data_IF_737823313607
#
_entry.id   IF_737823313607
#
_cell.length_a   1.000
_cell.length_b   1.000
_cell.length_c   1.000
_cell.angle_alpha   90.00
_cell.angle_beta   90.00
_cell.angle_gamma   90.00
#
_symmetry.space_group_name_H-M   'P 1'
#
loop_
_entity.id
_entity.type
_entity.pdbx_description
1 polymer ?
#
# COMPACT_ATOMS: atom_id res chain seq x y z
N UNK A 1 0.82 33.86 20.30
CA UNK A 1 1.69 34.24 18.94
C UNK A 1 2.73 33.30 18.86
N UNK A 2 3.09 32.28 18.19
CA UNK A 2 3.34 31.65 17.94
C UNK A 2 3.80 31.51 16.34
N UNK A 3 4.58 32.87 15.68
CA UNK A 3 4.93 32.31 14.34
C UNK A 3 5.25 30.99 13.28
N UNK A 4 4.19 30.33 12.48
CA UNK A 4 4.23 29.26 12.20
C UNK A 4 5.15 29.57 10.81
N UNK A 5 6.17 28.83 10.53
CA UNK A 5 7.00 28.64 9.88
C UNK A 5 6.59 27.45 9.49
N UNK A 6 5.81 27.28 8.17
CA UNK A 6 5.38 26.17 7.44
C UNK A 6 6.56 25.96 6.59
N UNK A 7 7.20 24.73 7.75
CA UNK A 7 8.60 23.96 7.37
C UNK A 7 8.47 23.11 5.77
N UNK A 8 8.44 23.90 4.74
CA UNK A 8 8.07 23.00 3.84
C UNK A 8 9.27 21.86 3.80
N UNK A 9 9.13 20.85 3.92
CA UNK A 9 10.20 19.76 3.74
C UNK A 9 10.49 19.90 2.05
N UNK A 10 11.84 19.53 1.83
CA UNK A 10 11.77 19.75 0.34
C UNK A 10 11.12 17.86 -0.36
N UNK A 11 10.45 17.42 -1.57
CA UNK A 11 10.76 16.49 -2.31
C UNK A 11 11.81 15.61 -2.30
N UNK A 12 11.70 14.08 -2.15
CA UNK A 12 12.52 13.39 -1.81
C UNK A 12 12.65 13.17 -3.56
N UNK A 13 13.60 13.20 -4.33
CA UNK A 13 14.50 12.94 -5.42
C UNK A 13 15.24 11.72 -5.40
N UNK A 14 15.86 11.45 -6.49
CA UNK A 14 16.87 10.09 -6.49
C UNK A 14 18.09 10.36 -7.56
N UNK A 15 18.69 11.34 -6.81
CA UNK A 15 20.52 11.83 -7.41
C UNK A 15 21.37 11.24 -6.20
N UNK A 16 20.67 11.05 -5.29
CA UNK A 16 21.67 10.45 -4.58
C UNK A 16 22.09 8.87 -4.70
N UNK A 17 23.45 8.41 -4.71
CA UNK A 17 23.52 7.32 -5.52
C UNK A 17 23.10 6.01 -5.15
N UNK A 18 23.34 6.14 -3.45
CA UNK A 18 23.00 5.26 -2.49
C UNK A 18 21.21 5.25 -2.04
N UNK A 19 20.72 6.44 -2.01
CA UNK A 19 19.15 6.47 -1.87
C UNK A 19 18.38 5.04 -2.23
N UNK A 20 17.44 5.03 -1.32
CA UNK A 20 16.25 4.32 -2.36
C UNK A 20 15.78 4.27 -3.07
N UNK A 21 15.28 5.79 -3.82
CA UNK A 21 14.82 6.10 -4.80
C UNK A 21 16.12 6.10 -6.29
N UNK A 22 16.65 6.02 -5.91
CA UNK A 22 18.49 5.75 -6.48
C UNK A 22 17.94 4.41 -7.35
N UNK A 23 18.50 3.18 -6.40
CA UNK A 23 18.78 2.07 -6.67
C UNK A 23 17.30 1.81 -6.90
N UNK A 24 16.22 2.14 -6.60
CA UNK A 24 14.88 2.12 -7.66
C UNK A 24 15.21 2.18 -9.16
N UNK A 25 15.45 3.51 -9.28
CA UNK A 25 15.05 4.03 -10.71
C UNK A 25 16.21 3.45 -11.80
N UNK A 26 17.63 3.21 -11.24
CA UNK A 26 18.71 2.58 -11.82
C UNK A 26 18.98 1.28 -11.79
N UNK A 27 18.38 0.01 -11.05
CA UNK A 27 18.53 -1.02 -11.04
C UNK A 27 17.17 -1.58 -10.87
N UNK A 28 16.14 -1.08 -9.88
CA UNK A 28 15.07 -2.22 -9.90
C UNK A 28 14.14 -2.52 -11.41
N UNK A 29 14.03 -1.05 -11.53
CA UNK A 29 12.94 -0.94 -12.80
C UNK A 29 13.59 -1.32 -13.98
N UNK A 30 14.97 -1.07 -14.67
CA UNK A 30 15.47 -2.14 -15.75
C UNK A 30 15.39 -3.66 -15.65
N UNK A 31 15.36 -4.00 -14.07
CA UNK A 31 15.04 -5.17 -13.96
C UNK A 31 14.01 -5.95 -13.88
N UNK A 32 12.92 -5.12 -13.13
CA UNK A 32 11.42 -5.39 -13.48
C UNK A 32 11.03 -5.12 -15.26
N UNK A 33 11.45 -4.77 -15.91
CA UNK A 33 11.39 -4.48 -16.97
C UNK A 33 11.83 -5.68 -17.92
N UNK A 34 13.23 -6.31 -17.63
CA UNK A 34 13.43 -7.26 -17.60
C UNK A 34 13.14 -8.43 -17.67
N UNK A 35 12.12 -8.65 -16.50
CA UNK A 35 11.35 -9.63 -15.62
C UNK A 35 9.90 -9.37 -16.63
N UNK A 36 9.00 -8.58 -16.55
CA UNK A 36 8.11 -8.16 -17.27
C UNK A 36 8.05 -9.25 -19.04
N UNK A 37 9.49 -8.46 -19.88
CA UNK A 37 9.48 -9.28 -20.62
C UNK A 37 9.69 -10.68 -20.98
N UNK A 38 10.34 -11.40 -20.08
CA UNK A 38 10.18 -12.98 -20.01
C UNK A 38 8.95 -13.34 -19.27
N UNK A 39 7.99 -12.76 -18.20
CA UNK A 39 7.29 -13.76 -17.58
C UNK A 39 6.05 -13.63 -18.72
N UNK A 40 5.78 -12.93 -19.79
CA UNK A 40 4.61 -13.60 -20.81
C UNK A 40 5.29 -13.72 -22.37
N UNK A 41 4.28 -14.37 -23.16
CA UNK A 41 5.20 -14.65 -24.51
C UNK A 41 4.49 -13.39 -25.54
N UNK A 42 5.28 -11.97 -25.23
CA UNK A 42 5.20 -10.61 -25.77
C UNK A 42 5.03 -11.11 -26.99
N UNK A 43 4.28 -10.35 -28.11
CA UNK A 43 4.82 -10.25 -29.27
C UNK A 43 6.25 -9.44 -30.00
N UNK A 44 6.70 -9.47 -30.92
CA UNK A 44 7.79 -8.55 -31.00
C UNK A 44 7.76 -7.16 -30.86
N UNK A 45 6.62 -6.94 -31.41
CA UNK A 45 6.18 -5.36 -30.89
C UNK A 45 6.10 -4.78 -29.54
N UNK A 46 5.56 -5.50 -28.80
CA UNK A 46 5.72 -5.40 -27.22
C UNK A 46 6.94 -5.41 -26.92
N UNK A 47 7.50 -6.40 -27.21
CA UNK A 47 9.63 -6.87 -26.87
C UNK A 47 10.08 -5.35 -27.05
N UNK A 48 9.52 -4.74 -28.47
CA UNK A 48 10.37 -3.33 -28.49
C UNK A 48 10.03 -2.40 -27.89
N UNK A 49 8.42 -2.26 -27.56
CA UNK A 49 8.10 -1.27 -27.03
C UNK A 49 9.02 -1.10 -25.47
N UNK A 50 9.04 -2.15 -24.60
CA UNK A 50 9.95 -2.53 -23.71
C UNK A 50 11.20 -2.38 -23.23
N UNK A 51 11.65 -2.53 -24.60
CA UNK A 51 13.45 -2.06 -24.77
C UNK A 51 13.30 -0.50 -24.95
N UNK A 52 12.34 0.12 -26.09
CA UNK A 52 12.37 1.41 -25.69
C UNK A 52 12.48 2.01 -24.78
N UNK A 53 11.41 1.41 -23.51
CA UNK A 53 11.16 2.06 -22.09
C UNK A 53 12.34 1.78 -21.25
N UNK A 54 13.32 0.73 -21.44
CA UNK A 54 14.36 0.75 -20.77
C UNK A 54 15.48 1.45 -21.23
N UNK A 55 15.04 2.15 -22.68
CA UNK A 55 16.35 3.39 -23.10
C UNK A 55 15.89 4.31 -22.34
N UNK A 56 14.41 4.85 -22.47
CA UNK A 56 13.89 6.28 -21.87
C UNK A 56 14.24 7.07 -20.41
N UNK A 57 13.67 5.25 -19.89
CA UNK A 57 14.17 5.75 -18.28
C UNK A 57 15.65 6.13 -18.17
N UNK A 58 16.51 6.04 -18.96
CA UNK A 58 17.93 6.13 -18.37
C UNK A 58 17.96 7.25 -18.49
N UNK A 59 17.31 8.34 -19.06
CA UNK A 59 17.83 9.65 -20.04
C UNK A 59 16.90 10.53 -19.23
N UNK A 60 16.26 11.27 -19.89
CA UNK A 60 14.99 12.07 -19.48
C UNK A 60 13.82 11.72 -19.86
N UNK A 61 12.54 12.24 -19.04
CA UNK A 61 11.28 12.05 -18.79
C UNK A 61 10.63 12.27 -20.32
N UNK A 62 9.77 10.79 -20.92
CA UNK A 62 9.67 11.32 -21.99
C UNK A 62 7.91 12.10 -22.21
N UNK A 63 7.31 12.59 -23.03
CA UNK A 63 6.09 12.95 -23.28
C UNK A 63 5.23 11.70 -22.67
N UNK A 64 3.86 12.37 -22.53
CA UNK A 64 2.84 11.26 -22.55
C UNK A 64 2.34 11.20 -23.81
N UNK A 65 2.20 10.01 -24.40
CA UNK A 65 1.05 10.16 -25.68
C UNK A 65 0.36 8.90 -25.71
N UNK A 66 -0.05 8.35 -24.87
CA UNK A 66 -0.93 6.97 -25.56
C UNK A 66 -2.22 7.37 -25.39
N UNK A 67 -2.98 7.31 -26.00
CA UNK A 67 -4.51 7.38 -26.43
C UNK A 67 -5.48 7.05 -25.73
N UNK A 68 -5.62 7.59 -24.41
CA UNK A 68 -5.92 6.55 -23.04
C UNK A 68 -7.29 7.82 -22.78
N UNK A 69 -8.23 7.16 -21.82
CA UNK A 69 -9.48 7.97 -21.49
C UNK A 69 -8.69 8.90 -20.43
N UNK A 70 -7.85 8.65 -19.87
CA UNK A 70 -7.53 9.69 -18.96
C UNK A 70 -6.11 10.38 -19.30
N UNK A 71 -5.83 10.04 -20.92
CA UNK A 71 -4.68 11.70 -21.23
C UNK A 71 -4.77 12.59 -21.07
N UNK A 72 -5.55 13.58 -20.89
CA UNK A 72 -5.64 14.59 -20.81
C UNK A 72 -5.08 15.07 -18.87
N UNK A 73 -5.08 14.37 -18.08
CA UNK A 73 -4.52 14.36 -16.55
C UNK A 73 -3.61 13.91 -16.78
N UNK A 74 -3.05 12.91 -17.46
CA UNK A 74 -1.66 12.51 -17.16
C UNK A 74 -0.79 13.34 -18.23
N UNK A 75 -1.04 14.09 -19.45
CA UNK A 75 -0.21 15.57 -19.73
C UNK A 75 -0.10 16.56 -19.05
N UNK A 76 -1.31 16.95 -18.22
CA UNK A 76 -0.84 18.07 -17.04
C UNK A 76 0.13 17.40 -15.68
N UNK A 77 -0.01 16.30 -15.29
CA UNK A 77 0.60 16.10 -14.36
C UNK A 77 2.06 15.65 -15.02
N UNK A 78 2.33 15.43 -15.98
CA UNK A 78 4.05 15.27 -17.13
C UNK A 78 3.95 16.46 -17.51
N UNK A 79 3.20 17.19 -17.85
CA UNK A 79 4.25 18.47 -18.15
C UNK A 79 5.11 19.05 -17.68
N UNK A 80 4.91 19.06 -16.39
CA UNK A 80 6.37 20.23 -15.54
C UNK A 80 7.88 19.14 -15.65
N UNK A 81 7.78 18.39 -16.16
CA UNK A 81 9.22 16.90 -15.74
C UNK A 81 9.38 16.49 -17.07
N UNK A 82 8.64 16.89 -18.60
CA UNK A 82 9.14 16.39 -19.51
C UNK A 82 10.55 17.14 -19.58
N UNK A 83 11.44 16.37 -20.68
CA UNK A 83 12.84 16.75 -20.97
C UNK A 83 13.50 16.92 -19.64
N UNK A 84 13.05 16.65 -18.13
CA UNK A 84 14.14 16.32 -17.56
C UNK A 84 14.62 15.37 -17.14
N UNK A 85 15.64 14.87 -16.40
CA UNK A 85 16.67 13.75 -16.17
C UNK A 85 15.15 12.98 -14.89
N UNK A 86 15.20 12.05 -14.97
CA UNK A 86 14.62 11.15 -14.28
C UNK A 86 14.87 10.98 -12.84
N UNK A 87 16.37 11.10 -12.78
CA UNK A 87 16.42 10.97 -10.91
C UNK A 87 16.53 12.66 -10.85
N UNK A 88 16.49 13.60 -10.81
CA UNK A 88 16.20 15.12 -10.75
C UNK A 88 14.54 15.96 -10.31
N UNK A 89 13.99 14.61 -10.95
CA UNK A 89 12.09 14.77 -10.69
C UNK A 89 11.81 13.77 -8.82
N UNK A 90 10.73 14.38 -8.55
CA UNK A 90 10.27 13.97 -7.55
C UNK A 90 9.67 12.28 -7.84
N UNK A 91 10.77 11.78 -6.71
CA UNK A 91 10.81 10.16 -6.64
C UNK A 91 9.28 9.44 -6.78
N UNK A 92 8.25 10.00 -6.05
CA UNK A 92 7.15 8.94 -5.64
C UNK A 92 6.38 9.45 -7.52
N UNK A 93 6.42 10.91 -7.88
CA UNK A 93 6.07 11.09 -8.99
C UNK A 93 7.23 10.00 -10.66
N UNK A 94 7.83 9.89 -10.42
CA UNK A 94 8.81 9.07 -11.11
C UNK A 94 8.52 7.88 -11.21
N UNK A 95 8.52 7.43 -9.83
CA UNK A 95 8.18 6.01 -9.96
C UNK A 95 6.55 5.59 -10.39
N UNK A 96 5.85 6.30 -10.07
CA UNK A 96 4.23 6.04 -10.62
C UNK A 96 4.26 6.30 -12.26
N UNK A 97 4.85 7.16 -12.76
CA UNK A 97 4.70 7.43 -14.14
C UNK A 97 5.58 6.42 -15.07
N UNK A 98 6.70 5.87 -14.21
CA UNK A 98 7.44 4.71 -14.82
C UNK A 98 6.30 3.56 -14.99
N UNK A 99 5.41 3.12 -14.00
CA UNK A 99 4.44 1.92 -14.18
C UNK A 99 3.66 2.39 -15.27
N UNK A 100 2.76 3.62 -15.03
CA UNK A 100 2.23 3.80 -16.44
C UNK A 100 2.67 3.49 -17.52
N UNK A 101 4.11 3.83 -17.87
CA UNK A 101 4.88 3.47 -19.27
C UNK A 101 4.85 2.00 -19.25
N UNK A 102 5.35 1.07 -18.50
CA UNK A 102 5.27 -0.05 -18.23
C UNK A 102 4.20 -0.89 -18.83
N UNK A 103 2.88 -0.35 -18.34
CA UNK A 103 1.56 -0.50 -18.85
C UNK A 103 1.14 -0.17 -20.43
N UNK A 104 1.58 0.64 -20.61
CA UNK A 104 1.62 1.17 -22.31
C UNK A 104 2.58 0.52 -22.63
N UNK A 105 3.90 0.47 -22.61
CA UNK A 105 4.65 -0.66 -23.46
C UNK A 105 4.20 -2.14 -23.53
N UNK A 106 3.66 -2.44 -22.62
CA UNK A 106 2.69 -3.84 -22.45
C UNK A 106 1.42 -3.39 -23.76
N UNK A 107 0.95 -3.02 -23.94
CA UNK A 107 -0.70 -2.51 -24.79
C UNK A 107 -1.77 -2.51 -23.93
N UNK A 108 -1.15 -2.50 -22.40
CA UNK A 108 -2.41 -2.90 -21.24
C UNK A 108 -3.50 -2.01 -21.71
N UNK A 109 -3.52 -0.52 -22.06
CA UNK A 109 -4.45 -0.07 -22.42
C UNK A 109 -5.33 0.34 -23.83
N UNK A 110 -4.42 -0.71 -24.66
CA UNK A 110 -5.31 -0.36 -26.37
C UNK A 110 -6.28 -0.92 -26.79
N UNK A 111 -6.89 -1.39 -27.53
CA UNK A 111 -7.76 -2.41 -27.75
C UNK A 111 -7.50 -3.94 -28.34
N UNK A 112 -5.59 -3.80 -28.32
CA UNK A 112 -5.10 -5.26 -28.72
C UNK A 112 -6.05 -6.37 -28.27
N UNK A 113 -5.19 -7.88 -27.98
CA UNK A 113 -5.40 -8.84 -27.43
C UNK A 113 -4.59 -8.66 -26.17
N UNK A 114 -3.31 -8.09 -26.04
CA UNK A 114 -3.12 -7.60 -24.49
C UNK A 114 -3.57 -6.21 -23.98
N UNK A 115 -4.82 -5.67 -24.32
CA UNK A 115 -5.50 -4.91 -23.42
C UNK A 115 -6.11 -5.92 -22.31
N UNK A 116 -5.88 -4.70 -21.00
CA UNK A 116 -6.15 -5.29 -19.53
C UNK A 116 -5.41 -6.78 -19.24
N UNK A 117 -4.38 -7.13 -20.14
CA UNK A 117 -3.20 -8.28 -19.48
C UNK A 117 -2.55 -7.51 -18.60
N UNK A 118 -2.67 -8.27 -17.26
CA UNK A 118 -1.49 -7.86 -15.97
C UNK A 118 -0.32 -8.03 -16.47
N UNK A 119 0.61 -8.28 -16.45
CA UNK A 119 1.90 -8.04 -16.20
C UNK A 119 2.91 -9.06 -14.98
N UNK A 120 1.89 -8.78 -14.19
CA UNK A 120 2.35 -9.22 -12.92
C UNK A 120 1.58 -10.04 -12.25
N UNK A 121 0.49 -10.50 -12.80
CA UNK A 121 -0.22 -11.71 -12.81
C UNK A 121 0.26 -13.21 -12.15
N UNK A 122 0.97 -13.79 -12.88
CA UNK A 122 2.17 -14.81 -12.66
C UNK A 122 2.30 -14.77 -11.16
N UNK A 123 3.19 -13.42 -10.98
CA UNK A 123 3.74 -13.53 -9.88
C UNK A 123 2.90 -13.43 -8.41
N UNK A 124 1.66 -12.50 -8.70
CA UNK A 124 0.56 -12.74 -7.88
C UNK A 124 0.05 -14.28 -7.12
N UNK A 125 -0.67 -14.38 -8.49
CA UNK A 125 -0.96 -16.25 -8.02
C UNK A 125 0.15 -17.10 -7.49
N UNK A 126 1.08 -17.16 -7.96
CA UNK A 126 2.59 -18.04 -7.60
C UNK A 126 2.55 -18.08 -6.09
N UNK A 127 2.40 -16.30 -5.27
CA UNK A 127 2.64 -16.13 -3.87
C UNK A 127 1.15 -17.05 -3.70
N UNK A 128 -0.02 -16.84 -4.36
CA UNK A 128 -1.02 -17.66 -3.33
C UNK A 128 -0.92 -19.47 -3.11
N UNK A 129 0.01 -19.57 -4.16
CA UNK A 129 0.00 -21.73 -4.67
C UNK A 129 0.95 -21.32 -4.01
N UNK A 130 1.87 -21.14 -3.02
CA UNK A 130 2.93 -21.36 -2.22
C UNK A 130 2.68 -21.48 -1.28
N UNK A 131 3.39 -22.91 -0.76
CA UNK A 131 3.58 -23.49 1.31
C UNK A 131 3.11 -22.59 2.17
N UNK A 132 3.57 -21.06 1.87
CA UNK A 132 3.62 -20.38 2.52
C UNK A 132 2.68 -20.03 2.88
N UNK A 133 1.25 -19.57 1.97
CA UNK A 133 0.13 -18.95 2.01
C UNK A 133 -0.67 -20.04 3.02
N UNK A 134 -0.41 -21.33 2.64
CA UNK A 134 -1.09 -22.72 3.52
C UNK A 134 -0.71 -22.32 5.02
N UNK A 135 0.38 -22.05 5.27
CA UNK A 135 0.88 -22.09 7.02
C UNK A 135 0.52 -20.54 7.40
N UNK A 136 -0.05 -19.84 6.44
CA UNK A 136 -0.66 -18.56 7.29
C UNK A 136 -2.16 -18.44 7.18
N UNK A 137 -2.91 -19.69 6.28
CA UNK A 137 -4.16 -20.15 6.80
C UNK A 137 -4.69 -20.85 8.33
N UNK A 138 -3.63 -21.18 8.73
CA UNK A 138 -4.21 -22.27 9.54
C UNK A 138 -4.11 -21.03 11.06
N UNK A 139 -3.53 -19.61 11.02
CA UNK A 139 -3.07 -19.00 11.63
C UNK A 139 -4.23 -18.14 11.40
N UNK A 140 -4.47 -17.43 10.03
CA UNK A 140 -6.49 -17.09 9.69
C UNK A 140 -7.44 -17.67 10.37
N UNK A 141 -7.61 -19.20 10.49
CA UNK A 141 -8.70 -19.90 11.19
C UNK A 141 -8.50 -19.71 13.01
N UNK A 142 -7.06 -19.52 13.51
CA UNK A 142 -7.29 -19.51 14.33
C UNK A 142 -7.60 -17.59 15.11
N UNK A 143 -7.66 -17.10 14.04
CA UNK A 143 -7.76 -15.58 14.37
C UNK A 143 -9.38 -15.63 14.19
N UNK A 144 -9.61 -16.15 12.92
CA UNK A 144 -11.28 -16.32 13.00
C UNK A 144 -11.82 -16.64 13.96
N UNK A 145 -11.32 -17.88 14.75
CA UNK A 145 -12.00 -18.79 15.87
C UNK A 145 -12.01 -17.60 17.24
N UNK A 146 -10.78 -17.22 17.22
CA UNK A 146 -10.15 -16.61 18.47
C UNK A 146 -11.48 -15.55 19.45
N UNK A 147 -11.33 -14.92 20.58
CA UNK A 147 -12.16 -14.50 21.15
C UNK A 147 -12.42 -13.14 20.52
N UNK A 148 -13.29 -12.31 20.75
CA UNK A 148 -13.42 -11.12 19.80
C UNK A 148 -12.34 -10.17 20.32
N UNK A 149 -11.90 -9.70 21.21
CA UNK A 149 -10.48 -8.94 21.58
C UNK A 149 -9.55 -9.34 21.44
N UNK A 150 -9.32 -10.59 21.33
CA UNK A 150 -8.01 -11.27 20.92
C UNK A 150 -7.33 -11.38 19.38
N UNK A 151 -8.75 -11.82 18.64
CA UNK A 151 -8.90 -12.14 17.16
C UNK A 151 -9.05 -10.68 17.08
N UNK A 152 -9.62 -9.29 16.72
CA UNK A 152 -9.59 -8.01 16.60
C UNK A 152 -8.31 -7.51 16.21
N UNK A 153 -7.49 -7.69 18.13
CA UNK A 153 -6.18 -6.98 17.62
C UNK A 153 -4.93 -7.87 16.95
N UNK A 154 -5.40 -9.47 16.97
CA UNK A 154 -4.51 -9.87 15.85
C UNK A 154 -4.54 -10.39 14.84
N UNK A 155 -6.02 -9.73 14.24
CA UNK A 155 -6.95 -9.17 12.75
C UNK A 155 -5.67 -7.98 12.38
N UNK A 156 -5.60 -6.80 13.05
CA UNK A 156 -4.87 -5.67 12.89
C UNK A 156 -3.39 -5.71 12.44
N UNK A 157 -2.66 -6.80 13.71
CA UNK A 157 -0.95 -7.06 13.35
C UNK A 157 -1.13 -7.80 12.35
N UNK A 158 -1.89 -8.38 11.77
CA UNK A 158 -1.90 -9.87 10.22
C UNK A 158 -2.02 -8.73 9.24
N UNK A 159 -2.67 -7.78 9.40
CA UNK A 159 -3.09 -6.68 8.47
C UNK A 159 -1.82 -6.06 8.05
N UNK A 160 -1.10 -5.55 9.66
CA UNK A 160 0.28 -4.30 9.49
C UNK A 160 1.37 -5.50 8.78
N UNK A 161 1.20 -6.57 8.68
CA UNK A 161 2.58 -7.26 8.74
C UNK A 161 2.25 -8.71 7.74
N UNK A 162 1.37 -8.23 7.00
CA UNK A 162 1.25 -9.31 6.06
C UNK A 162 1.62 -9.66 4.90
N UNK A 163 2.75 -9.01 4.70
CA UNK A 163 4.01 -8.83 3.21
C UNK A 163 4.76 -10.10 4.25
N UNK A 164 5.23 -10.45 5.12
CA UNK A 164 5.94 -11.02 6.14
C UNK A 164 5.69 -12.76 5.92
N UNK A 165 6.83 -13.25 5.57
CA UNK A 165 6.39 -14.91 6.16
C UNK A 165 6.33 -15.84 7.76
N UNK A 166 6.62 -14.44 8.51
CA UNK A 166 6.53 -15.03 9.79
C UNK A 166 5.63 -14.65 10.49
N UNK A 167 4.22 -14.28 10.08
CA UNK A 167 3.08 -14.06 11.09
C UNK A 167 2.71 -14.36 12.32
N UNK A 168 3.03 -15.68 12.52
CA UNK A 168 2.83 -16.85 13.78
C UNK A 168 3.70 -16.36 14.38
N UNK A 169 5.28 -16.03 14.09
CA UNK A 169 6.14 -15.67 15.03
C UNK A 169 5.70 -14.26 15.99
N UNK A 170 5.67 -13.00 14.92
CA UNK A 170 5.14 -12.10 15.43
C UNK A 170 3.89 -11.39 16.22
N UNK A 171 2.83 -12.37 15.84
CA UNK A 171 1.76 -12.24 17.05
C UNK A 171 1.89 -12.90 18.01
N UNK A 172 3.39 -13.39 18.33
CA UNK A 172 3.59 -14.12 19.50
C UNK A 172 4.92 -13.67 20.59
N UNK A 173 5.37 -12.83 19.83
CA UNK A 173 6.66 -11.60 20.79
C UNK A 173 5.98 -11.06 21.70
N UNK A 174 6.16 -10.96 22.84
CA UNK A 174 6.34 -9.88 23.54
C UNK A 174 7.38 -9.02 23.65
N UNK A 175 7.08 -7.39 23.78
CA UNK A 175 8.02 -7.09 24.25
C UNK A 175 9.21 -7.53 24.85
N UNK A 176 10.43 -6.65 23.74
CA UNK A 176 11.89 -7.29 24.46
C UNK A 176 12.23 -6.47 25.55
N UNK A 177 12.81 -7.77 26.34
CA UNK A 177 13.26 -7.18 27.36
C UNK A 177 15.09 -6.85 27.64
N UNK A 178 15.26 -6.63 26.59
CA UNK A 178 16.70 -5.99 26.35
C UNK A 178 16.27 -4.28 26.41
N UNK A 179 17.04 -3.81 26.86
CA UNK A 179 17.24 -2.10 26.30
C UNK A 179 17.77 -1.99 25.46
N UNK A 180 18.56 -2.50 24.63
CA UNK A 180 19.23 -1.98 23.56
C UNK A 180 18.64 -3.11 22.92
N UNK A 181 17.47 -3.53 22.35
CA UNK A 181 16.55 -3.60 21.23
C UNK A 181 15.19 -3.01 21.18
N UNK A 182 15.26 -2.33 19.70
CA UNK A 182 14.11 -1.85 19.34
C UNK A 182 13.10 -2.68 19.14
N UNK A 183 11.74 -2.53 19.72
CA UNK A 183 10.56 -3.63 19.10
C UNK A 183 10.48 -3.26 17.56
N UNK A 184 9.73 -4.32 17.15
CA UNK A 184 9.80 -4.27 15.72
C UNK A 184 8.66 -3.20 15.49
N UNK A 185 8.19 -2.90 16.23
CA UNK A 185 6.68 -2.07 16.43
C UNK A 185 7.10 -0.91 16.76
N UNK A 186 7.48 0.52 16.25
CA UNK A 186 8.17 1.33 16.32
C UNK A 186 6.98 2.83 17.24
N UNK A 187 6.42 2.50 16.56
CA UNK A 187 4.79 3.32 17.14
C UNK A 187 3.65 2.68 17.06
N UNK A 188 3.42 2.59 18.08
CA UNK A 188 2.07 1.55 18.52
C UNK A 188 0.83 2.14 18.85
N UNK A 189 -0.09 2.88 18.38
CA UNK A 189 -1.40 3.61 18.26
C UNK A 189 -2.97 2.60 18.45
N UNK A 190 -2.43 0.89 18.44
CA UNK A 190 -3.51 0.39 18.20
C UNK A 190 -4.83 0.32 19.46
N UNK A 191 -4.42 0.56 20.47
CA UNK A 191 -5.54 0.73 21.39
C UNK A 191 -6.49 1.58 21.00
N UNK A 192 -5.74 3.03 20.73
CA UNK A 192 -6.50 4.07 20.29
C UNK A 192 -7.62 4.09 18.91
N UNK A 193 -7.17 2.86 18.08
CA UNK A 193 -8.12 2.29 17.41
C UNK A 193 -9.07 1.71 17.62
N UNK A 194 -8.92 0.77 18.65
CA UNK A 194 -10.04 0.31 19.15
C UNK A 194 -10.86 1.08 20.23
N UNK A 195 -10.40 1.98 21.13
CA UNK A 195 -11.09 2.73 21.92
C UNK A 195 -11.79 3.68 21.04
N UNK A 196 -11.10 4.15 19.62
CA UNK A 196 -12.46 4.92 18.80
C UNK A 196 -13.56 3.90 18.15
N UNK A 197 -13.22 2.72 17.94
CA UNK A 197 -14.17 1.82 17.29
C UNK A 197 -15.19 1.77 18.53
N UNK A 198 -14.75 1.11 19.55
CA UNK A 198 -15.95 0.95 20.71
C UNK A 198 -16.69 1.87 21.38
N UNK A 199 -16.32 3.33 20.80
CA UNK A 199 -16.44 4.46 21.63
C UNK A 199 -17.72 4.88 21.09
N UNK A 200 -17.94 4.35 19.39
CA UNK A 200 -19.93 5.15 18.65
C UNK A 200 -20.03 3.84 18.24
N UNK A 201 -21.22 4.34 17.25
CA UNK A 201 -22.33 2.99 17.00
C UNK A 201 -21.61 2.76 15.64
N UNK A 202 -21.21 1.21 15.24
CA UNK A 202 -20.74 0.81 14.01
C UNK A 202 -21.18 1.45 12.79
N UNK A 203 -20.16 2.26 12.24
CA UNK A 203 -20.44 3.08 10.79
C UNK A 203 -20.00 2.64 10.05
N UNK A 204 -19.25 3.39 9.45
CA UNK A 204 -18.64 3.24 8.08
C UNK A 204 -16.83 3.16 7.85
N UNK A 205 -16.31 2.09 8.04
CA UNK A 205 -14.65 1.80 7.96
C UNK A 205 -14.67 1.65 6.25
N UNK A 206 -13.32 2.62 6.10
CA UNK A 206 -12.63 2.31 4.76
C UNK A 206 -11.29 1.84 4.85
N UNK A 207 -11.05 1.20 3.36
CA UNK A 207 -9.53 0.47 3.79
C UNK A 207 -9.19 0.55 2.44
N UNK A 208 -7.71 1.44 2.36
CA UNK A 208 -7.30 1.55 1.47
C UNK A 208 -5.97 0.74 0.92
N UNK A 209 -5.99 -0.22 0.27
CA UNK A 209 -5.46 -1.27 0.04
C UNK A 209 -3.61 -1.07 -0.20
N UNK A 210 -2.88 -1.91 0.03
CA UNK A 210 -1.87 -1.93 -0.52
C UNK A 210 -1.36 -3.40 -2.00
N UNK A 211 -1.20 -4.29 -1.33
CA UNK A 211 -0.87 -5.41 -2.33
C UNK A 211 -1.87 -6.41 -1.80
N UNK A 212 -2.08 -7.37 -3.16
CA UNK A 212 -2.47 -8.51 -3.07
C UNK A 212 -1.69 -9.68 -2.74
N UNK A 213 -2.14 -10.73 -3.07
CA UNK A 213 -1.50 -11.78 -1.90
C UNK A 213 -1.93 -12.08 -0.51
N UNK A 214 -0.95 -12.05 0.39
CA UNK A 214 -0.97 -12.64 1.68
C UNK A 214 -1.28 -11.37 2.68
N UNK A 215 -0.73 -10.23 1.75
CA UNK A 215 -1.53 -8.95 2.61
C UNK A 215 -3.19 -8.53 2.46
N UNK A 216 -3.13 -8.73 1.36
CA UNK A 216 -5.17 -8.59 1.13
C UNK A 216 -5.51 -9.76 1.90
N UNK A 217 -5.18 -11.05 2.00
CA UNK A 217 -5.80 -11.56 2.96
C UNK A 217 -5.62 -11.65 4.35
N UNK A 218 -5.14 -10.81 4.98
CA UNK A 218 -5.20 -10.21 6.29
C UNK A 218 -5.86 -9.09 6.23
N UNK A 219 -6.28 -8.26 5.32
CA UNK A 219 -6.54 -7.48 5.31
C UNK A 219 -8.00 -7.80 5.07
N UNK A 220 -8.24 -8.70 4.32
CA UNK A 220 -9.82 -9.18 4.07
C UNK A 220 -10.10 -9.94 5.71
N UNK A 221 -9.35 -10.97 6.94
CA UNK A 221 -9.60 -11.35 8.01
C UNK A 221 -9.58 -9.62 8.63
N UNK A 222 -9.26 -9.07 8.76
CA UNK A 222 -9.42 -7.66 9.51
C UNK A 222 -10.94 -6.84 9.21
N UNK A 223 -11.24 -7.06 7.59
CA UNK A 223 -12.52 -6.74 7.49
C UNK A 223 -13.45 -7.82 8.06
N UNK A 224 -13.12 -9.02 7.81
CA UNK A 224 -14.26 -10.05 8.84
C UNK A 224 -14.19 -9.59 10.18
N UNK A 225 -13.64 -9.68 10.79
CA UNK A 225 -13.15 -9.13 12.01
C UNK A 225 -14.62 -8.23 12.65
N UNK A 226 -14.11 -6.91 11.56
CA UNK A 226 -14.76 -5.66 11.91
C UNK A 226 -16.19 -5.78 11.87
N UNK A 227 -16.55 -6.74 10.98
CA UNK A 227 -18.08 -6.65 10.64
C UNK A 227 -18.95 -7.80 11.20
N UNK A 228 -18.00 -8.83 11.99
CA UNK A 228 -18.63 -10.11 12.27
C UNK A 228 -18.88 -9.40 14.08
N UNK A 229 -17.57 -8.91 14.45
CA UNK A 229 -17.75 -8.14 16.04
C UNK A 229 -18.90 -6.59 15.96
N UNK A 230 -19.14 -6.01 14.49
CA UNK A 230 -19.52 -4.90 14.71
C UNK A 230 -18.45 -3.81 15.45
N UNK A 231 -17.74 -3.40 15.04
CA UNK A 231 -17.06 -2.59 15.02
C UNK A 231 -16.93 -1.59 13.60
N UNK A 232 -17.84 -2.21 12.39
CA UNK A 232 -17.69 -1.65 11.56
C UNK A 232 -19.61 -2.23 11.29
N UNK A 233 -20.21 -1.75 10.24
CA UNK A 233 -21.71 -1.78 9.96
C UNK A 233 -21.55 -2.02 8.69
N UNK A 234 -20.51 -1.38 7.49
CA UNK A 234 -20.25 -1.15 6.54
C UNK A 234 -18.81 -1.19 6.04
N UNK A 235 -18.27 -1.71 5.26
CA UNK A 235 -16.64 -1.35 4.99
C UNK A 235 -16.75 -0.94 3.46
N UNK A 236 -15.98 -0.06 3.27
CA UNK A 236 -15.14 0.28 1.70
C UNK A 236 -14.08 -0.10 1.69
N UNK A 237 -14.04 -1.29 0.69
CA UNK A 237 -12.63 -1.23 0.08
C UNK A 237 -12.13 -1.00 -1.19
N UNK A 238 -11.01 -0.28 -0.54
CA UNK A 238 -10.48 1.03 -1.80
C UNK A 238 -9.14 0.05 -2.66
N UNK A 239 -9.30 -0.49 -3.94
CA UNK A 239 -8.63 -1.27 -4.62
C UNK A 239 -7.98 -0.51 -5.86
N UNK A 240 -6.87 -0.84 -6.66
CA UNK A 240 -6.52 -0.02 -7.70
C UNK A 240 -7.51 -0.54 -9.31
N UNK A 241 -7.29 0.44 -9.82
CA UNK A 241 -8.07 -0.24 -11.00
C UNK A 241 -7.64 -0.73 -11.83
N UNK A 242 -6.18 -0.55 -12.04
CA UNK A 242 -5.04 -1.09 -12.49
C UNK A 242 -3.71 -1.89 -12.32
N UNK A 243 -2.91 -2.75 -13.07
CA UNK A 243 -1.49 -3.19 -12.40
C UNK A 243 -1.22 -1.74 -11.96
N UNK A 244 -0.57 -2.23 -10.18
CA UNK A 244 0.43 -1.13 -10.07
C UNK A 244 1.21 -1.40 -9.52
N UNK A 245 2.70 -1.07 -9.08
CA UNK A 245 3.55 -0.88 -8.45
C UNK A 245 3.21 -2.48 -8.25
N UNK A 246 3.64 -3.32 -8.76
CA UNK A 246 3.74 -5.18 -9.11
C UNK A 246 2.61 -5.74 -8.43
N UNK A 247 2.69 -5.52 -6.73
CA UNK A 247 1.94 -6.62 -6.25
C UNK A 247 0.40 -5.56 -6.06
N UNK A 248 0.40 -4.17 -6.05
CA UNK A 248 -0.65 -3.71 -6.04
C UNK A 248 -2.03 -4.59 -6.08
N UNK A 249 -3.07 -4.44 -5.19
CA UNK A 249 -4.03 -5.07 -5.52
C UNK A 249 -5.36 -4.39 -6.22
N UNK A 250 -5.65 -5.19 -7.12
CA UNK A 250 -6.78 -5.29 -8.00
C UNK A 250 -8.38 -6.14 -7.68
N UNK A 251 -8.97 -5.47 -8.41
CA UNK A 251 -10.79 -6.41 -8.00
C UNK A 251 -10.56 -7.76 -8.42
N UNK A 252 -9.34 -8.01 -9.21
CA UNK A 252 -9.18 -9.25 -9.83
C UNK A 252 -8.52 -9.80 -9.31
N UNK A 253 -7.66 -9.29 -8.49
CA UNK A 253 -7.26 -10.28 -7.26
C UNK A 253 -7.66 -10.39 -6.24
N UNK A 254 -8.75 -9.54 -5.50
CA UNK A 254 -9.45 -9.93 -4.57
C UNK A 254 -10.32 -11.07 -5.14
N UNK A 255 -11.01 -11.26 -6.43
CA UNK A 255 -11.69 -12.22 -7.08
C UNK A 255 -11.07 -13.51 -6.77
N UNK A 256 -9.58 -13.53 -7.07
CA UNK A 256 -9.25 -14.50 -7.12
C UNK A 256 -8.80 -14.82 -5.42
N UNK A 257 -8.30 -14.41 -4.54
CA UNK A 257 -8.36 -14.32 -3.09
C UNK A 257 -9.23 -14.91 -2.51
N UNK A 258 -10.95 -14.54 -3.02
CA UNK A 258 -11.90 -15.16 -2.35
C UNK A 258 -11.92 -16.37 -2.77
N UNK A 259 -12.01 -17.01 -4.16
CA UNK A 259 -12.16 -17.70 -5.29
C UNK A 259 -10.79 -18.98 -4.08
N UNK A 260 -9.77 -19.11 -4.13
CA UNK A 260 -9.20 -19.37 -3.80
C UNK A 260 -8.94 -20.28 -1.99
N UNK A 261 -9.50 -18.69 -1.30
CA UNK A 261 -9.96 -19.33 0.10
C UNK A 261 -11.16 -19.76 0.24
N UNK A 262 -12.46 -19.87 -0.69
CA UNK A 262 -13.71 -20.63 -0.48
C UNK A 262 -13.07 -22.03 -1.37
N UNK A 263 -11.89 -22.63 -1.66
CA UNK A 263 -11.45 -23.83 -2.05
C UNK A 263 -11.77 -24.34 -0.92
N UNK A 264 -10.99 -24.20 0.04
CA UNK A 264 -10.45 -24.45 1.24
C UNK A 264 -11.75 -24.90 2.71
N UNK A 265 -11.40 -25.53 3.62
CA UNK A 265 -12.19 -25.75 4.77
C UNK A 265 -12.34 -25.39 5.60
N UNK A 266 -13.48 -25.49 6.89
CA UNK A 266 -13.11 -24.77 8.07
C UNK A 266 -13.35 -23.46 7.91
N UNK A 267 -12.77 -23.09 8.64
CA UNK A 267 -12.97 -21.54 9.40
C UNK A 267 -12.60 -20.32 8.13
N UNK A 268 -11.34 -20.68 7.42
CA UNK A 268 -11.53 -20.31 6.26
C UNK A 268 -12.38 -19.76 5.34
N UNK A 269 -12.73 -21.36 4.57
CA UNK A 269 -13.58 -21.50 3.96
C UNK A 269 -14.83 -20.59 4.26
N UNK A 270 -15.24 -20.70 5.66
CA UNK A 270 -16.22 -19.87 6.07
C UNK A 270 -16.22 -18.50 6.21
N UNK A 271 -15.17 -17.72 6.55
CA UNK A 271 -14.76 -16.12 6.43
C UNK A 271 -14.94 -15.80 4.48
N UNK A 272 -14.36 -16.26 4.14
CA UNK A 272 -14.58 -16.48 2.06
C UNK A 272 -16.38 -16.68 2.23
N UNK A 273 -17.23 -17.02 2.55
CA UNK A 273 -18.27 -17.21 2.34
C UNK A 273 -19.20 -16.02 3.28
N UNK A 274 -18.52 -15.36 3.86
CA UNK A 274 -18.85 -14.44 4.80
C UNK A 274 -18.85 -13.02 3.83
N UNK A 275 -17.57 -13.33 3.18
CA UNK A 275 -17.11 -11.97 2.80
C UNK A 275 -17.50 -11.66 1.50
N UNK A 276 -17.88 -12.40 0.73
CA UNK A 276 -18.75 -13.10 -0.57
C UNK A 276 -19.93 -12.50 -0.27
N UNK A 277 -20.72 -12.76 0.51
CA UNK A 277 -22.46 -12.53 1.14
C UNK A 277 -22.32 -11.41 1.51
N UNK A 278 -21.31 -10.49 1.79
CA UNK A 278 -21.08 -9.15 2.56
C UNK A 278 -20.16 -8.05 1.43
N UNK A 279 -20.08 -8.32 0.23
CA UNK A 279 -19.92 -7.61 -0.88
C UNK A 279 -21.09 -7.78 -1.35
N UNK A 280 -22.24 -8.99 -1.62
CA UNK A 280 -23.19 -9.43 -2.57
C UNK A 280 -24.44 -8.63 -1.37
N UNK A 281 -24.56 -8.35 -0.25
CA UNK A 281 -25.61 -7.73 -0.02
C UNK A 281 -25.05 -6.05 0.25
N UNK A 282 -24.07 -5.56 0.23
CA UNK A 282 -24.00 -4.13 0.08
C UNK A 282 -22.92 -3.68 1.33
N UNK A 283 -23.08 -4.94 2.57
CA UNK A 283 -21.74 -4.77 3.47
C UNK A 283 -20.51 -4.64 3.30
N UNK A 284 -19.90 -4.84 1.82
CA UNK A 284 -18.64 -4.44 1.75
C UNK A 284 -18.99 -4.23 0.57
N UNK A 285 -18.43 -2.99 -0.29
CA UNK A 285 -18.42 -1.93 -0.88
C UNK A 285 -17.03 -2.12 -1.32
N UNK A 286 -17.02 -2.93 -2.72
CA UNK A 286 -15.56 -2.79 -3.30
C UNK A 286 -15.27 -1.38 -4.33
N UNK A 287 -14.62 -0.61 -4.37
CA UNK A 287 -14.58 0.58 -5.10
C UNK A 287 -12.93 0.52 -5.85
N UNK A 288 -12.65 1.18 -6.79
CA UNK A 288 -11.27 1.59 -7.38
C UNK A 288 -11.97 2.82 -8.01
N UNK A 289 -10.92 3.70 -7.63
CA UNK A 289 -10.58 4.90 -8.38
C UNK A 289 -9.44 5.68 -9.06
N UNK A 290 -9.45 6.04 -10.50
CA UNK A 290 -8.60 6.74 -11.22
C UNK A 290 -7.09 6.79 -10.05
N UNK A 291 -7.64 7.91 -9.48
CA UNK A 291 -6.88 8.62 -8.13
C UNK A 291 -5.33 7.52 -7.53
N UNK A 292 -6.39 6.47 -7.15
CA UNK A 292 -5.38 5.14 -6.74
C UNK A 292 -4.25 4.77 -7.56
N UNK A 293 -3.89 5.23 -8.76
CA UNK A 293 -3.13 5.14 -9.78
C UNK A 293 -2.43 6.24 -10.45
N UNK A 294 -2.51 7.76 -9.82
CA UNK A 294 -2.19 9.00 -10.15
C UNK A 294 -0.84 9.12 -9.27
N UNK A 295 0.03 9.91 -9.90
CA UNK A 295 1.20 10.60 -9.47
C UNK A 295 1.38 11.26 -8.21
N UNK A 296 0.02 11.50 -7.80
CA UNK A 296 -0.55 12.94 -6.65
C UNK A 296 -0.54 12.18 -5.16
N UNK A 297 0.19 13.09 -4.17
CA UNK A 297 -0.35 12.97 -2.90
C UNK A 297 -1.40 12.98 -2.33
N UNK A 298 -2.18 12.34 -1.22
CA UNK A 298 -3.23 12.24 -0.79
C UNK A 298 -3.98 13.68 0.16
N UNK A 299 -2.52 15.26 -0.36
CA UNK A 299 -3.04 16.13 -0.65
C UNK A 299 -3.78 16.63 -1.79
N UNK A 300 -3.92 16.23 -2.73
CA UNK A 300 -4.36 15.80 -4.36
C UNK A 300 -5.99 15.59 -4.29
N UNK A 301 -6.27 14.63 -3.19
CA UNK A 301 -6.91 13.67 -3.43
C UNK A 301 -8.45 14.47 -4.18
N UNK A 302 -9.28 14.21 -5.12
CA UNK A 302 -10.08 15.19 -6.13
C UNK A 302 -11.77 15.27 -4.70
N UNK A 303 -12.09 16.38 -4.65
CA UNK A 303 -13.18 17.02 -4.33
C UNK A 303 -14.24 15.41 -3.66
N UNK A 304 -14.63 15.44 -4.56
CA UNK A 304 -15.83 13.92 -4.91
C UNK A 304 -15.42 12.68 -4.03
N UNK A 305 -14.14 12.30 -4.03
CA UNK A 305 -13.11 11.19 -3.48
C UNK A 305 -13.13 11.60 -1.97
N UNK A 306 -12.24 12.92 -2.00
CA UNK A 306 -12.67 13.79 -0.02
C UNK A 306 -14.02 13.52 0.56
N UNK A 307 -15.04 14.07 -0.31
CA UNK A 307 -16.34 14.21 0.16
C UNK A 307 -16.75 12.66 0.57
N UNK A 308 -16.56 11.89 -0.17
CA UNK A 308 -16.81 10.13 0.01
C UNK A 308 -16.13 9.45 1.60
N UNK A 309 -14.91 9.92 1.94
CA UNK A 309 -14.00 9.72 2.57
C UNK A 309 -14.14 9.96 4.42
N UNK A 310 -14.53 11.41 3.81
CA UNK A 310 -15.47 12.04 5.18
C UNK A 310 -16.49 11.44 6.15
N UNK A 311 -17.38 10.23 4.96
CA UNK A 311 -18.26 9.27 5.43
C UNK A 311 -17.71 8.52 6.64
N UNK A 312 -16.57 7.99 6.50
CA UNK A 312 -15.67 7.01 7.25
C UNK A 312 -15.58 7.84 8.46
N UNK A 313 -16.07 7.18 9.68
CA UNK A 313 -15.56 6.81 11.15
C UNK A 313 -14.23 6.47 11.53
N UNK A 314 -13.41 5.75 10.61
CA UNK A 314 -12.20 5.96 10.08
C UNK A 314 -11.42 4.99 8.89
N UNK A 315 -10.26 5.65 8.45
CA UNK A 315 -9.77 5.31 7.42
C UNK A 315 -8.43 4.56 7.48
N UNK A 316 -8.30 3.25 6.95
CA UNK A 316 -7.61 2.53 7.43
C UNK A 316 -6.57 2.33 6.07
N UNK A 317 -5.17 2.80 6.36
CA UNK A 317 -4.05 3.20 5.32
C UNK A 317 -3.08 2.20 5.32
N UNK A 318 -3.28 1.40 4.59
CA UNK A 318 -1.86 0.10 4.26
C UNK A 318 -1.02 0.23 3.70
N UNK A 319 0.61 -0.50 4.02
CA UNK A 319 1.32 -0.19 2.89
C UNK A 319 2.40 1.15 3.20
N UNK A 320 3.66 0.69 2.22
CA UNK A 320 4.65 2.51 2.43
C UNK A 320 4.01 3.39 1.25
N UNK A 321 3.83 2.49 0.54
CA UNK A 321 3.01 3.61 -0.87
C UNK A 321 2.35 4.78 -0.64
N UNK A 322 1.00 4.18 -0.02
CA UNK A 322 0.07 4.89 0.83
C UNK A 322 0.56 5.97 1.83
N UNK A 323 1.37 5.32 2.94
CA UNK A 323 2.05 6.41 3.75
C UNK A 323 3.11 7.47 2.99
N UNK A 324 3.65 6.98 1.89
CA UNK A 324 4.51 7.92 1.23
C UNK A 324 3.84 9.40 0.58
N UNK A 325 2.39 9.01 -0.03
CA UNK A 325 1.56 9.91 -0.63
C UNK A 325 0.97 10.32 0.66
N UNK A 326 0.38 9.82 1.73
CA UNK A 326 0.43 10.43 2.86
C UNK A 326 0.37 11.84 3.64
N UNK A 327 1.79 11.42 3.62
CA UNK A 327 2.75 12.67 4.08
C UNK A 327 3.49 12.92 3.17
N UNK A 328 3.28 13.03 2.27
CA UNK A 328 3.79 13.85 0.50
C UNK A 328 5.39 13.45 -0.13
N UNK A 329 5.73 12.34 0.52
CA UNK A 329 6.85 12.34 0.17
C UNK A 329 8.16 12.89 0.09
N UNK A 330 8.07 13.40 1.33
CA UNK A 330 9.22 15.12 1.73
C UNK A 330 10.01 14.39 2.59
N UNK A 331 11.61 15.12 2.51
CA UNK A 331 12.65 14.40 3.63
C UNK A 331 12.56 15.05 4.92
N UNK A 332 11.33 14.81 5.81
CA UNK A 332 10.53 14.85 6.43
C UNK A 332 11.62 14.94 8.08
N UNK A 333 12.29 15.59 8.99
CA UNK A 333 12.95 15.06 10.43
C UNK A 333 12.30 13.84 10.22
N UNK A 334 12.41 12.42 11.01
CA UNK A 334 12.21 11.59 11.63
C UNK A 334 11.09 11.78 12.76
N UNK A 335 11.12 12.60 13.64
CA UNK A 335 10.36 13.29 14.90
C UNK A 335 9.68 14.42 14.31
N UNK A 336 8.87 14.66 13.38
CA UNK A 336 8.03 15.39 12.52
C UNK A 336 6.84 15.20 13.11
N UNK A 337 6.19 15.65 13.21
CA UNK A 337 4.50 15.41 14.16
C UNK A 337 3.92 14.54 13.11
N UNK A 338 3.14 13.43 12.94
CA UNK A 338 2.75 12.91 11.92
C UNK A 338 1.06 12.94 11.79
N UNK A 339 0.62 13.95 13.08
CA UNK A 339 -0.81 14.20 13.06
C UNK A 339 -1.11 15.40 12.47
N UNK A 340 0.05 16.38 12.65
CA UNK A 340 0.42 17.68 11.86
C UNK A 340 0.52 17.53 10.29
N UNK A 341 1.35 16.79 9.99
CA UNK A 341 1.79 16.24 8.68
C UNK A 341 -0.01 16.19 7.71
N UNK A 342 -0.42 15.14 8.31
CA UNK A 342 -2.06 14.42 8.07
C UNK A 342 -3.10 14.82 8.11
N UNK A 343 -3.03 16.27 8.67
CA UNK A 343 -3.99 16.93 9.23
C UNK A 343 -5.28 17.46 7.59
N UNK A 344 -4.67 17.92 6.37
CA UNK A 344 -5.37 17.71 5.15
C UNK A 344 -5.80 16.23 5.16
N UNK A 345 -5.67 15.36 5.42
CA UNK A 345 -6.87 13.67 5.19
C UNK A 345 -8.32 14.34 6.03
N UNK A 346 -9.46 14.04 4.81
CA UNK A 346 -10.63 14.12 5.60
C UNK A 346 -11.37 14.15 6.53
N UNK A 347 -10.55 12.61 7.30
CA UNK A 347 -11.09 11.69 7.69
C UNK A 347 -10.15 11.40 8.90
N UNK A 348 -10.85 10.57 10.09
CA UNK A 348 -9.97 9.95 11.09
C UNK A 348 -9.60 8.75 10.54
N UNK A 349 -7.70 8.49 10.50
CA UNK A 349 -7.21 7.43 10.41
C UNK A 349 -6.28 6.62 10.62
N UNK A 350 -6.16 5.62 10.42
CA UNK A 350 -5.00 4.75 10.91
C UNK A 350 -4.16 4.49 10.01
N UNK A 351 -2.59 4.40 9.64
CA UNK A 351 -1.75 4.34 8.98
C UNK A 351 -0.99 2.55 9.37
N UNK A 352 -1.18 1.69 8.73
CA UNK A 352 -0.78 0.70 9.03
C UNK A 352 0.67 0.39 7.95
N UNK A 353 1.48 0.61 8.37
CA UNK A 353 3.03 0.74 7.52
C UNK A 353 4.24 -0.08 8.52
N UNK A 354 4.49 -1.26 7.29
CA UNK A 354 5.85 -1.85 7.30
C UNK A 354 6.61 -0.87 6.57
N UNK A 355 8.07 -0.56 7.47
CA UNK A 355 8.88 0.65 6.86
C UNK A 355 10.04 -0.22 5.43
N UNK A 356 9.46 0.76 4.01
CA UNK A 356 10.07 0.09 2.96
C UNK A 356 10.99 1.24 2.24
N UNK A 357 10.98 2.31 3.16
CA UNK A 357 11.63 3.69 2.44
C UNK A 357 12.46 4.73 3.30
N UNK A 358 13.05 5.68 2.78
CA UNK A 358 13.91 6.61 3.74
C UNK A 358 12.89 7.24 4.07
N UNK A 359 11.93 7.82 4.03
CA UNK A 359 10.54 8.57 4.74
C UNK A 359 10.27 7.89 6.26
N UNK A 360 10.15 8.62 7.21
CA UNK A 360 9.86 7.86 8.68
C UNK A 360 9.41 9.37 9.37
N UNK A 361 8.28 9.64 9.99
CA UNK A 361 7.87 10.80 10.90
C UNK A 361 7.00 10.27 12.00
N UNK A 362 7.20 10.89 13.16
CA UNK A 362 6.14 10.47 14.12
C UNK A 362 7.05 10.02 15.16
N UNK A 363 8.40 9.84 15.13
CA UNK A 363 9.19 8.40 15.90
C UNK A 363 10.06 9.78 17.09
N UNK A 364 9.47 8.89 18.20
CA UNK A 364 9.76 9.33 19.56
C UNK A 364 11.61 9.38 19.25
N UNK A 365 11.99 10.75 20.29
CA UNK A 365 13.43 10.86 19.84
C UNK A 365 14.40 10.07 20.36
N UNK A 366 13.85 9.15 21.55
CA UNK A 366 14.91 8.23 22.36
C UNK A 366 14.65 7.07 21.65
N UNK A 367 13.58 6.55 20.66
CA UNK A 367 13.66 5.63 19.91
C UNK A 367 14.07 5.61 18.72
N UNK A 368 14.30 6.86 18.32
CA UNK A 368 15.52 6.75 17.44
C UNK A 368 16.48 7.32 17.11
N UNK A 369 17.21 7.67 18.22
CA UNK A 369 18.37 7.69 18.50
C UNK A 369 19.25 6.39 18.74
N UNK A 370 18.09 5.37 19.29
CA UNK A 370 18.79 3.52 19.38
C UNK A 370 18.22 3.16 17.99
N UNK A 371 17.50 3.53 17.38
CA UNK A 371 17.39 2.96 15.69
C UNK A 371 18.68 3.26 14.70
N UNK A 372 19.03 4.24 14.99
CA UNK A 372 19.76 4.94 14.44
C UNK A 372 21.29 4.28 14.52
N UNK A 373 21.55 4.19 16.25
CA UNK A 373 22.70 3.36 16.53
C UNK A 373 23.47 2.11 16.34
N UNK A 374 22.09 1.34 16.00
CA UNK A 374 21.91 -0.43 16.03
C UNK A 374 21.33 -0.93 15.08
N UNK A 375 20.23 -0.11 14.25
CA UNK A 375 19.48 -0.69 13.29
C UNK A 375 19.81 -0.47 12.18
N UNK A 376 21.46 -0.29 11.49
CA UNK A 376 21.29 0.82 10.28
C UNK A 376 20.02 0.48 9.06
N UNK A 377 19.99 -0.72 8.31
CA UNK A 377 18.15 -1.19 8.02
C UNK A 377 17.09 -0.17 8.36
N UNK A 378 16.78 0.12 9.52
CA UNK A 378 15.76 -0.04 10.02
C UNK A 378 14.00 0.53 9.41
N UNK A 379 14.63 1.67 8.19
CA UNK A 379 13.16 2.44 7.60
C UNK A 379 13.27 1.41 5.93
N UNK A 380 14.13 0.43 5.58
CA UNK A 380 14.17 0.45 4.14
C UNK A 380 14.22 -1.56 4.06
N UNK A 381 14.31 -1.72 5.25
CA UNK A 381 14.27 -3.42 4.56
C UNK A 381 13.43 -4.27 5.52
N UNK A 382 12.00 -3.47 5.44
CA UNK A 382 11.14 -4.15 6.18
C UNK A 382 10.71 -4.54 7.33
N UNK A 383 11.84 -4.58 7.97
CA UNK A 383 11.67 -5.21 9.77
C UNK A 383 10.82 -4.46 10.81
N UNK A 384 10.95 -3.25 10.72
CA UNK A 384 10.00 -2.36 11.32
C UNK A 384 8.76 -1.94 11.00
N UNK A 385 7.87 -1.65 11.51
CA UNK A 385 6.78 -1.23 11.18
C UNK A 385 6.11 0.41 12.26
N UNK A 386 5.00 0.78 11.90
CA UNK A 386 4.64 1.25 12.81
C UNK A 386 2.80 1.45 12.20
N UNK A 387 2.13 1.53 13.42
CA UNK A 387 1.03 2.04 13.82
C UNK A 387 0.39 3.24 14.13
N UNK A 388 0.33 4.56 13.50
CA UNK A 388 -0.29 5.82 13.52
C UNK A 388 -1.29 6.08 13.37
N UNK A 389 -2.10 7.22 14.16
CA UNK A 389 -3.27 7.59 14.20
C UNK A 389 -3.85 9.01 14.12
N UNK A 390 -4.32 9.62 13.25
CA UNK A 390 -4.93 10.99 13.94
C UNK A 390 -6.36 10.70 14.03
N UNK A 391 -7.12 10.92 15.30
CA UNK A 391 -8.67 10.09 15.29
C UNK A 391 -9.55 11.50 15.73
N UNK A 392 -8.98 13.19 15.35
CA UNK A 392 -9.28 14.12 15.73
C UNK A 392 -9.06 15.61 14.94
#
# INVERSE_FOLDING_TARGET
MRTGQSMTAEEIDSKEPDSFGNGVLTRRHPELIAKVRSSLPYPPAVQRNLDQLGGAIRDVVPPFTEPSADRSAWEAWVAPYVGRPWLEVPFLWAESYFYRLLLQATGYFGDGPWAGVDPFKSQKDAELISGELDRDLDQVAGIVTAPEEEGLHSALLASLWGNRSDLGFRLSKPQSADAAQVDDLIVDDADEVWSHLSGHDAGRVDLIADNAGRELVADLLLIDRLLSTRRAARVVLHLKPQPYFVSDATVHDLLTILGHLGGHTGAVAAMAARLAAAITDGRIAVQAHAFWCSPLTFHDIPAGLAGALEESELVIIKGDLNYRRLVGDRRWPPTSSFSDLVEHFPAPLVALRTLKSDLAVGIPEDRLARLEAHEPGWRTDGTHAVIQTRLQ
#
